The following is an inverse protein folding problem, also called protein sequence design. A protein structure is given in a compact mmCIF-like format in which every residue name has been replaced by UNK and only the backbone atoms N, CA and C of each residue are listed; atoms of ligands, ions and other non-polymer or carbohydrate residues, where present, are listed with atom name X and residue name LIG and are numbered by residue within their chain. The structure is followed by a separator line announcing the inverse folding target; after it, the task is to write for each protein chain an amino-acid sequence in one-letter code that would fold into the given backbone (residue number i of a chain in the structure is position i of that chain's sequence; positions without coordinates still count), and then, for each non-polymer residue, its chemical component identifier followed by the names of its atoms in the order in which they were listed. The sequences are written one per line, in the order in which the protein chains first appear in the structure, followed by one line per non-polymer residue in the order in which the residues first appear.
data_IF_701784040450
#
_entry.id   IF_701784040450
#
_cell.length_a   1.000
_cell.length_b   1.000
_cell.length_c   1.000
_cell.angle_alpha   90.00
_cell.angle_beta   90.00
_cell.angle_gamma   90.00
#
_symmetry.space_group_name_H-M   'P 1'
#
loop_
_entity.id
_entity.type
_entity.pdbx_description
1 polymer ?
#
# COMPACT_ATOMS: atom_id res chain seq x y z
N UNK A 1 16.16 0.56 -4.89
CA UNK A 1 15.03 -0.35 -5.64
C UNK A 1 13.63 0.50 -4.99
N UNK A 2 12.88 0.60 -6.19
CA UNK A 2 11.70 0.93 -6.21
C UNK A 2 10.10 0.27 -6.72
N UNK A 3 9.60 0.00 -5.96
CA UNK A 3 8.57 -0.82 -6.18
C UNK A 3 7.05 0.40 -6.40
N UNK A 4 6.42 0.70 -7.55
CA UNK A 4 5.36 1.58 -8.02
C UNK A 4 4.10 0.38 -7.70
N UNK A 5 2.62 0.97 -6.86
CA UNK A 5 1.57 0.46 -7.13
C UNK A 5 0.60 1.17 -7.05
N UNK A 6 0.05 1.26 -8.81
CA UNK A 6 -1.06 1.76 -8.77
C UNK A 6 -2.42 1.60 -8.83
N UNK A 7 -3.48 2.34 -7.94
CA UNK A 7 -4.89 1.95 -7.47
C UNK A 7 -5.70 2.76 -9.01
N UNK A 8 -6.81 2.38 -9.04
CA UNK A 8 -8.16 2.77 -9.66
C UNK A 8 -8.95 2.17 -9.88
N UNK A 9 -10.24 2.96 -9.75
CA UNK A 9 -11.31 2.52 -9.21
C UNK A 9 -12.16 2.01 -10.91
N UNK A 10 -13.01 1.14 -10.93
CA UNK A 10 -13.57 -0.19 -11.89
C UNK A 10 -15.40 -0.13 -11.61
N UNK A 11 -15.30 0.45 -12.94
CA UNK A 11 -16.99 -0.77 -12.91
C UNK A 11 -17.20 -1.80 -12.85
N UNK A 12 -18.05 -2.56 -11.87
CA UNK A 12 -18.26 -4.03 -11.66
C UNK A 12 -19.54 -3.87 -11.78
N UNK A 13 -20.07 -5.24 -12.55
CA UNK A 13 -21.56 -5.23 -12.37
C UNK A 13 -21.84 -6.35 -11.47
N UNK A 14 -21.15 -6.75 -11.34
CA UNK A 14 -20.64 -8.16 -9.54
C UNK A 14 -20.82 -7.54 -8.59
N UNK A 15 -20.89 -5.91 -8.73
CA UNK A 15 -20.95 -5.21 -7.39
C UNK A 15 -21.33 -3.71 -7.51
N UNK A 16 -23.18 -3.90 -7.07
CA UNK A 16 -24.37 -3.36 -7.89
C UNK A 16 -23.95 -2.37 -6.79
N UNK A 17 -24.77 -1.40 -6.99
CA UNK A 17 -24.66 -0.10 -5.91
C UNK A 17 -25.79 -0.62 -4.89
N UNK A 18 -25.29 -0.57 -4.03
CA UNK A 18 -26.15 -0.65 -2.68
C UNK A 18 -27.14 0.52 -1.55
N UNK A 19 -28.37 0.50 -1.70
CA UNK A 19 -29.33 1.22 -1.08
C UNK A 19 -28.56 1.88 0.33
N UNK A 20 -28.56 3.45 0.23
CA UNK A 20 -27.93 3.73 1.50
C UNK A 20 -27.04 4.00 1.81
N UNK A 21 -25.87 3.36 0.93
CA UNK A 21 -24.34 3.40 0.86
C UNK A 21 -24.16 4.24 -0.31
N UNK A 22 -23.33 5.43 0.17
CA UNK A 22 -22.42 5.93 -1.17
C UNK A 22 -21.55 5.21 -2.05
N UNK A 23 -21.31 5.32 -2.91
CA UNK A 23 -20.11 4.44 -3.88
C UNK A 23 -19.46 5.89 -4.28
N UNK A 24 -17.96 5.86 -3.76
CA UNK A 24 -17.18 6.63 -4.41
C UNK A 24 -16.98 6.49 -5.79
N UNK A 25 -17.43 7.43 -7.00
CA UNK A 25 -17.44 7.14 -7.95
C UNK A 25 -16.17 7.09 -8.70
N UNK A 26 -14.92 7.73 -8.31
CA UNK A 26 -13.49 7.71 -8.66
C UNK A 26 -12.89 7.74 -7.52
N UNK A 27 -12.30 7.15 -7.80
CA UNK A 27 -10.84 7.00 -7.11
C UNK A 27 -9.24 6.35 -7.93
N UNK A 28 -8.35 7.47 -7.59
CA UNK A 28 -7.01 7.36 -8.17
C UNK A 28 -6.06 6.92 -7.17
N UNK A 29 -5.05 5.91 -7.14
CA UNK A 29 -4.12 6.79 -6.25
C UNK A 29 -2.30 5.58 -6.43
N UNK A 30 -1.83 5.84 -5.48
CA UNK A 30 -0.32 5.05 -5.70
C UNK A 30 0.20 5.00 -4.10
N UNK A 31 0.67 4.23 -4.64
CA UNK A 31 2.33 3.49 -3.29
C UNK A 31 3.39 3.60 -4.01
N UNK A 32 4.11 4.40 -3.23
CA UNK A 32 5.60 4.11 -3.71
C UNK A 32 6.58 3.49 -2.42
N UNK A 33 7.02 2.67 -2.85
CA UNK A 33 8.24 1.90 -2.08
C UNK A 33 9.30 1.83 -2.48
N UNK A 34 10.37 2.71 -1.52
CA UNK A 34 11.71 2.80 -1.67
C UNK A 34 12.22 1.78 -0.95
N UNK A 35 13.01 0.92 -1.51
CA UNK A 35 14.41 0.48 -0.31
C UNK A 35 15.51 1.56 0.30
N UNK A 36 15.30 1.51 1.59
CA UNK A 36 16.62 3.00 2.14
C UNK A 36 17.66 1.79 2.95
N UNK A 37 17.46 0.80 3.91
CA UNK A 37 18.47 -0.33 4.43
C UNK A 37 17.00 -1.39 4.84
N UNK A 38 17.71 -2.65 5.00
CA UNK A 38 17.19 -3.75 4.79
C UNK A 38 16.23 -3.58 6.31
N UNK A 39 16.29 -2.76 7.20
CA UNK A 39 15.25 -2.90 8.09
C UNK A 39 14.52 -1.74 7.99
N UNK A 40 14.52 -0.37 6.76
CA UNK A 40 13.97 0.74 6.89
C UNK A 40 13.07 0.72 5.31
N UNK A 41 12.18 0.65 4.77
CA UNK A 41 11.60 1.31 3.70
C UNK A 41 10.87 2.63 3.78
N UNK A 42 11.14 3.07 3.13
CA UNK A 42 10.22 4.69 3.00
C UNK A 42 8.71 4.13 1.87
N UNK A 43 7.54 4.86 2.49
CA UNK A 43 6.33 4.51 1.65
C UNK A 43 5.86 6.11 1.31
N UNK A 44 5.64 6.11 0.09
CA UNK A 44 4.61 7.10 -0.14
C UNK A 44 3.92 7.08 -0.72
N UNK A 45 2.42 7.31 -0.02
CA UNK A 45 1.16 7.57 -0.29
C UNK A 45 0.27 8.54 -0.77
N UNK A 46 -0.37 8.45 -2.10
CA UNK A 46 -1.39 9.81 -2.61
C UNK A 46 -2.41 9.01 -3.15
N UNK A 47 -3.53 9.36 -2.62
CA UNK A 47 -4.85 9.00 -3.24
C UNK A 47 -5.77 10.33 -3.55
N UNK A 48 -6.39 10.23 -4.72
CA UNK A 48 -7.19 11.63 -5.54
C UNK A 48 -8.68 10.66 -5.39
N UNK A 49 -9.63 11.16 -5.01
CA UNK A 49 -10.92 10.64 -4.78
C UNK A 49 -11.98 11.52 -5.20
N UNK A 50 -12.88 11.42 -5.84
CA UNK A 50 -14.31 12.04 -6.07
C UNK A 50 -14.75 11.44 -4.72
N UNK A 51 -15.47 12.31 -3.53
CA UNK A 51 -16.27 11.93 -2.90
C UNK A 51 -17.99 11.25 -3.14
N UNK A 52 -18.26 11.61 -4.21
CA UNK A 52 -19.11 11.87 -4.74
C UNK A 52 -20.59 12.02 -3.75
N UNK A 53 -21.64 12.71 -4.73
CA UNK A 53 -22.92 12.76 -3.66
C UNK A 53 -22.91 13.78 -2.87
N UNK A 54 -24.00 14.23 -1.97
CA UNK A 54 -23.93 14.95 -0.70
C UNK A 54 -22.96 15.96 0.36
N UNK A 55 -21.96 14.85 -0.26
CA UNK A 55 -21.39 15.17 1.84
C UNK A 55 -21.02 16.50 1.85
N UNK A 56 -21.49 17.10 2.96
CA UNK A 56 -20.42 18.50 3.32
C UNK A 56 -19.57 18.58 3.07
N UNK A 57 -18.90 19.64 2.74
CA UNK A 57 -17.10 19.90 2.27
C UNK A 57 -16.16 20.05 3.98
N UNK A 58 -16.87 20.18 5.08
CA UNK A 58 -16.21 20.13 6.25
C UNK A 58 -15.92 18.53 6.65
N UNK A 59 -16.59 17.02 5.65
CA UNK A 59 -16.52 16.04 6.34
C UNK A 59 -15.72 15.74 5.08
N UNK A 60 -15.73 16.18 4.14
CA UNK A 60 -15.00 15.76 2.68
C UNK A 60 -13.16 15.71 3.21
N UNK A 61 -12.98 17.16 3.61
CA UNK A 61 -12.02 18.15 3.96
C UNK A 61 -11.53 17.17 5.17
N UNK A 62 -12.06 16.87 6.42
CA UNK A 62 -11.62 15.73 7.29
C UNK A 62 -11.41 14.64 7.10
N UNK A 63 -12.16 13.92 5.95
CA UNK A 63 -11.61 12.63 5.46
C UNK A 63 -10.31 12.54 4.48
N UNK A 64 -10.48 13.76 3.88
CA UNK A 64 -8.88 14.01 3.04
C UNK A 64 -7.95 14.06 3.58
N UNK A 65 -8.24 14.83 5.31
CA UNK A 65 -6.50 14.43 6.04
C UNK A 65 -6.21 13.58 6.98
N UNK A 66 -7.27 13.15 7.41
CA UNK A 66 -6.59 12.15 8.19
C UNK A 66 -6.67 10.87 7.63
N UNK A 67 -8.03 10.38 6.68
CA UNK A 67 -7.39 8.62 6.01
C UNK A 67 -6.21 8.72 5.44
N UNK A 68 -5.12 9.44 4.69
CA UNK A 68 -4.10 8.65 4.51
C UNK A 68 -3.31 8.33 5.30
N UNK A 69 -3.10 9.51 6.45
CA UNK A 69 -2.51 9.41 7.89
C UNK A 69 -2.75 8.00 8.23
N UNK A 70 -3.69 7.49 9.13
CA UNK A 70 -5.20 6.32 9.54
C UNK A 70 -4.31 5.21 8.45
N UNK A 71 -4.29 5.48 6.99
CA UNK A 71 -3.86 4.44 6.18
C UNK A 71 -2.76 3.54 6.28
N UNK A 72 -1.77 4.53 5.90
CA UNK A 72 -0.39 4.55 6.56
C UNK A 72 0.16 3.92 7.58
N UNK A 73 -0.24 4.42 8.97
CA UNK A 73 0.06 3.92 10.08
C UNK A 73 -0.97 2.34 9.99
N UNK A 74 -1.94 2.02 9.44
CA UNK A 74 -2.89 1.07 9.86
C UNK A 74 -1.83 -0.07 8.86
N UNK A 75 -1.51 0.30 7.81
CA UNK A 75 -0.51 -0.39 6.74
C UNK A 75 1.03 -1.24 7.86
N UNK A 76 1.63 0.14 8.55
CA UNK A 76 2.67 -0.14 9.21
C UNK A 76 2.73 -1.20 10.44
N UNK A 77 1.38 -0.88 11.10
CA UNK A 77 0.45 -1.74 12.04
C UNK A 77 0.83 -3.35 11.85
N UNK A 78 0.07 -3.46 10.37
CA UNK A 78 -0.77 -4.55 9.83
C UNK A 78 0.83 -5.66 9.17
N UNK A 79 1.86 -4.57 8.88
CA UNK A 79 2.89 -5.27 8.50
C UNK A 79 3.93 -5.95 9.80
N UNK A 80 3.79 -4.85 10.74
CA UNK A 80 4.65 -5.55 12.06
C UNK A 80 3.97 -7.14 12.79
N UNK A 81 2.53 -7.14 12.36
CA UNK A 81 1.28 -7.64 12.78
C UNK A 81 1.68 -9.24 12.12
N UNK A 82 2.27 -9.28 10.56
CA UNK A 82 2.32 -10.16 10.04
C UNK A 82 4.01 -10.46 10.01
N UNK A 83 4.60 -9.64 10.38
CA UNK A 83 6.23 -10.03 10.57
C UNK A 83 6.46 -10.95 11.41
N UNK A 84 5.64 -10.41 12.97
CA UNK A 84 5.48 -11.06 14.22
C UNK A 84 4.73 -12.66 14.14
N UNK A 85 4.02 -12.77 13.10
CA UNK A 85 3.16 -14.03 13.12
C UNK A 85 3.58 -15.15 11.80
N UNK A 86 4.80 -14.49 11.04
CA UNK A 86 5.38 -15.16 10.37
C UNK A 86 4.43 -15.56 9.12
N UNK A 87 3.38 -14.59 9.08
CA UNK A 87 2.93 -14.62 7.58
C UNK A 87 3.64 -14.16 6.20
N UNK A 88 2.88 -14.79 5.40
CA UNK A 88 3.72 -14.74 3.87
C UNK A 88 5.74 -15.01 3.75
N UNK A 89 5.66 -15.74 4.70
CA UNK A 89 7.00 -16.45 4.48
C UNK A 89 7.21 -17.15 3.36
N UNK A 90 6.49 -18.12 2.82
CA UNK A 90 6.76 -18.32 1.12
C UNK A 90 6.62 -17.24 -0.29
N UNK A 91 5.65 -16.15 0.36
CA UNK A 91 6.13 -15.13 -0.60
C UNK A 91 7.08 -14.60 -0.32
N UNK A 92 7.34 -13.98 0.86
CA UNK A 92 8.94 -13.26 1.23
C UNK A 92 10.38 -14.50 0.82
N UNK A 93 10.39 -15.90 0.53
CA UNK A 93 11.10 -16.39 0.33
C UNK A 93 11.44 -16.67 -1.29
N UNK A 94 10.43 -16.72 -2.08
CA UNK A 94 10.20 -16.79 -3.43
C UNK A 94 10.83 -15.05 -4.12
N UNK A 95 10.11 -14.30 -3.44
CA UNK A 95 10.79 -12.82 -3.77
C UNK A 95 12.14 -12.81 -3.23
N UNK A 96 13.11 -13.36 -2.43
CA UNK A 96 14.32 -13.09 -1.97
C UNK A 96 15.12 -14.48 -3.37
N UNK A 97 14.52 -15.08 -3.39
CA UNK A 97 14.67 -15.84 -4.60
C UNK A 97 15.25 -15.68 -5.74
N UNK A 98 14.39 -14.75 -6.43
CA UNK A 98 13.89 -13.88 -6.90
C UNK A 98 14.67 -13.19 -7.54
N UNK A 99 15.41 -12.33 -6.20
CA UNK A 99 16.18 -10.95 -6.41
C UNK A 99 17.49 -10.85 -6.61
N UNK A 100 18.03 -11.03 -7.66
CA UNK A 100 19.50 -11.25 -8.24
C UNK A 100 20.13 -10.48 -6.87
N UNK A 101 20.07 -9.10 -6.61
CA UNK A 101 20.76 -8.30 -5.26
C UNK A 101 21.20 -8.26 -4.48
N UNK A 102 21.07 -9.81 -3.56
CA UNK A 102 21.25 -10.38 -2.18
C UNK A 102 22.32 -11.70 -2.61
N UNK A 103 22.18 -12.21 -3.83
CA UNK A 103 23.04 -13.13 -4.40
C UNK A 103 24.61 -12.51 -4.36
N UNK A 104 24.58 -10.77 -5.12
CA UNK A 104 25.63 -10.21 -4.45
C UNK A 104 26.65 -9.85 -3.60
N UNK A 105 25.43 -9.36 -2.54
CA UNK A 105 25.79 -9.73 -1.35
C UNK A 105 26.80 -10.82 -0.56
N UNK A 106 26.09 -11.97 -0.26
CA UNK A 106 26.43 -13.07 -0.45
C UNK A 106 28.05 -13.37 -0.21
N UNK A 107 27.80 -13.60 -1.77
CA UNK A 107 29.55 -13.31 -2.50
C UNK A 107 30.61 -12.72 -2.60
N UNK A 108 30.15 -10.91 -1.74
CA UNK A 108 30.80 -9.80 -1.24
C UNK A 108 31.53 -10.32 0.00
N UNK A 109 30.74 -10.98 1.12
CA UNK A 109 30.86 -11.48 2.29
C UNK A 109 31.74 -12.50 2.27
N UNK A 110 31.87 -13.82 1.36
CA UNK A 110 31.94 -14.79 1.70
C UNK A 110 33.75 -14.86 0.84
N UNK A 111 34.36 -13.74 0.51
CA UNK A 111 35.88 -13.21 0.12
C UNK A 111 36.52 -12.79 1.64
N UNK A 112 35.93 -11.86 2.17
CA UNK A 112 36.86 -11.39 3.43
C UNK A 112 36.82 -12.60 4.71
#
# INVERSE_FOLDING_TARGET
KRILIEMKSISDPRQPEIEGVVRIPRLAGHYILRYVTETLTEIEYQIDADPGGSLPSWLAELASRDLPYHTIRNLRNRVLQAMENAEYGEQIALYESMNPLKSTNQQAKAVD
#
